data_IF_040503621299
#
_entry.id   IF_040503621299
#
_cell.length_a   1.000
_cell.length_b   1.000
_cell.length_c   1.000
_cell.angle_alpha   90.00
_cell.angle_beta   90.00
_cell.angle_gamma   90.00
#
_symmetry.space_group_name_H-M   'P 1'
#
loop_
_entity.id
_entity.type
_entity.pdbx_description
1 polymer ?
#
# COMPACT_ATOMS: atom_id res chain seq x y z
N UNK A 1 -1.42 9.15 -22.75
CA UNK A 1 -2.38 8.27 -24.11
C UNK A 1 -1.67 6.90 -23.55
N UNK A 2 -2.51 5.96 -22.44
CA UNK A 2 -2.26 4.89 -22.48
C UNK A 2 -3.17 3.77 -23.39
N UNK A 3 -2.70 3.58 -24.26
CA UNK A 3 -3.18 2.73 -25.67
C UNK A 3 -3.18 1.66 -26.14
N UNK A 4 -2.16 0.77 -25.52
CA UNK A 4 -1.66 -0.14 -25.88
C UNK A 4 -1.52 -1.49 -24.43
N UNK A 5 -2.01 -0.94 -23.66
CA UNK A 5 -2.25 -2.62 -22.64
C UNK A 5 -3.72 -2.47 -22.34
N UNK A 6 -3.84 -3.87 -22.48
CA UNK A 6 -5.04 -4.35 -21.77
C UNK A 6 -5.30 -4.17 -20.27
N UNK A 7 -6.68 -3.03 -20.13
CA UNK A 7 -6.39 -3.22 -18.13
C UNK A 7 -7.53 -3.97 -18.48
N UNK A 8 -7.20 -4.95 -16.93
CA UNK A 8 -8.06 -5.75 -16.75
C UNK A 8 -8.64 -5.18 -14.88
N UNK A 9 -10.33 -5.12 -15.57
CA UNK A 9 -11.14 -3.98 -13.83
C UNK A 9 -11.35 -5.44 -13.31
N UNK A 10 -10.74 -5.39 -12.34
CA UNK A 10 -11.13 -6.15 -11.12
C UNK A 10 -12.62 -5.82 -10.75
N UNK A 11 -13.17 -6.51 -10.53
CA UNK A 11 -14.73 -6.31 -9.74
C UNK A 11 -15.15 -7.17 -8.54
N UNK A 12 -15.35 -6.95 -7.44
CA UNK A 12 -15.31 -7.92 -6.43
C UNK A 12 -16.93 -8.81 -6.83
N UNK A 13 -16.87 -9.78 -6.86
CA UNK A 13 -17.92 -11.42 -6.63
C UNK A 13 -18.85 -10.66 -5.34
N UNK A 14 -18.37 -10.39 -4.32
CA UNK A 14 -18.91 -10.50 -2.78
C UNK A 14 -18.67 -9.05 -2.25
N UNK A 15 -19.56 -8.76 -1.51
CA UNK A 15 -19.33 -7.64 -0.56
C UNK A 15 -18.39 -7.76 0.74
N UNK A 16 -17.36 -7.34 0.64
CA UNK A 16 -16.42 -7.48 1.81
C UNK A 16 -17.02 -6.87 3.41
N UNK A 17 -16.81 -8.35 4.38
CA UNK A 17 -17.28 -8.44 5.71
C UNK A 17 -16.25 -7.14 6.19
N UNK A 18 -16.64 -5.88 6.47
CA UNK A 18 -16.80 -5.15 7.26
C UNK A 18 -16.55 -5.21 8.47
N UNK A 19 -17.15 -6.36 9.63
CA UNK A 19 -17.01 -6.61 10.83
C UNK A 19 -16.28 -6.59 11.54
N UNK A 20 -15.29 -7.67 10.55
CA UNK A 20 -13.85 -7.42 11.25
C UNK A 20 -12.79 -6.30 11.41
N UNK A 21 -13.40 -5.38 10.58
CA UNK A 21 -12.78 -3.84 11.18
C UNK A 21 -13.30 -3.44 12.06
N UNK A 22 -12.22 -2.26 12.69
CA UNK A 22 -12.86 -1.42 13.32
C UNK A 22 -12.80 0.32 12.81
N UNK A 23 -13.60 1.33 13.32
CA UNK A 23 -13.81 2.44 12.52
C UNK A 23 -12.42 3.42 12.49
N UNK A 24 -11.54 3.23 13.01
CA UNK A 24 -10.65 3.93 12.68
C UNK A 24 -9.58 2.92 11.70
N UNK A 25 -9.66 1.57 11.81
CA UNK A 25 -9.13 1.05 10.33
C UNK A 25 -9.54 1.11 8.93
N UNK A 26 -10.71 1.38 9.20
CA UNK A 26 -11.80 2.06 8.19
C UNK A 26 -11.26 2.80 7.46
N UNK A 27 -11.33 4.38 8.22
CA UNK A 27 -11.00 5.59 7.89
C UNK A 27 -9.01 5.23 7.41
N UNK A 28 -8.42 4.92 8.14
CA UNK A 28 -7.13 4.80 7.44
C UNK A 28 -6.76 4.26 5.98
N UNK A 29 -7.80 3.01 5.84
CA UNK A 29 -7.97 2.45 4.42
C UNK A 29 -8.37 3.50 3.27
N UNK A 30 -9.26 4.06 3.70
CA UNK A 30 -10.20 5.34 2.86
C UNK A 30 -8.80 6.59 2.66
N UNK A 31 -8.40 6.91 3.69
CA UNK A 31 -7.47 7.85 3.43
C UNK A 31 -6.15 7.32 2.11
N UNK A 32 -5.99 6.30 2.82
CA UNK A 32 -5.03 5.48 1.65
C UNK A 32 -5.46 5.65 0.21
N UNK A 33 -6.55 4.98 -0.01
CA UNK A 33 -7.50 4.77 -1.04
C UNK A 33 -7.21 6.47 -1.96
N UNK A 34 -7.71 7.43 -1.10
CA UNK A 34 -7.81 8.36 -1.74
C UNK A 34 -6.57 9.53 -2.07
N UNK A 35 -5.65 8.85 -1.14
CA UNK A 35 -3.89 9.11 -1.45
C UNK A 35 -3.43 8.82 -3.02
N UNK A 36 -4.02 7.42 -3.67
CA UNK A 36 -3.14 6.55 -4.33
C UNK A 36 -4.43 6.89 -5.67
N UNK A 37 -5.62 7.24 -5.78
CA UNK A 37 -6.71 6.96 -6.64
C UNK A 37 -6.49 7.64 -7.74
N UNK A 38 -5.47 8.41 -7.89
CA UNK A 38 -5.05 8.97 -9.32
C UNK A 38 -3.72 8.29 -9.82
N UNK A 39 -2.88 7.58 -8.66
CA UNK A 39 -1.34 6.76 -9.45
C UNK A 39 -2.25 5.62 -10.41
N UNK A 40 -1.39 5.55 -11.53
CA UNK A 40 -1.74 4.13 -12.37
C UNK A 40 -0.95 3.36 -11.88
N UNK A 41 -1.19 1.27 -11.95
CA UNK A 41 -0.48 0.56 -11.53
C UNK A 41 0.90 0.63 -11.66
N UNK A 42 1.10 1.16 -12.30
CA UNK A 42 2.90 1.37 -12.58
C UNK A 42 3.59 2.44 -11.63
N UNK A 43 3.04 3.50 -11.19
CA UNK A 43 3.21 4.22 -10.06
C UNK A 43 3.47 3.65 -8.82
N UNK A 44 2.34 2.96 -8.59
CA UNK A 44 2.16 2.37 -7.45
C UNK A 44 3.03 1.07 -7.41
N UNK A 45 3.28 0.21 -8.01
CA UNK A 45 3.96 -0.55 -7.87
C UNK A 45 5.55 -0.20 -7.65
N UNK A 46 6.47 1.10 -8.75
CA UNK A 46 7.48 1.81 -8.71
C UNK A 46 7.22 1.98 -7.17
N UNK A 47 5.96 2.67 -6.73
CA UNK A 47 6.43 3.37 -5.39
C UNK A 47 6.57 2.08 -4.17
N UNK A 48 5.85 1.25 -4.12
CA UNK A 48 6.20 0.11 -3.13
C UNK A 48 7.67 -0.64 -3.41
N UNK A 49 7.69 -0.72 -4.54
CA UNK A 49 9.31 -1.45 -5.42
C UNK A 49 10.67 -0.31 -4.53
N UNK A 50 10.07 0.77 -4.33
CA UNK A 50 11.33 1.76 -3.60
C UNK A 50 11.21 1.34 -1.78
N UNK A 51 10.46 0.35 -1.40
CA UNK A 51 10.23 0.27 0.25
C UNK A 51 11.47 -0.82 0.50
N UNK A 52 11.84 -0.44 1.57
CA UNK A 52 13.45 -1.30 2.43
C UNK A 52 13.41 -2.49 2.46
N UNK A 53 12.09 -3.44 2.57
CA UNK A 53 11.85 -4.85 2.83
C UNK A 53 12.48 -4.87 1.49
N UNK A 54 11.43 -4.72 0.51
CA UNK A 54 11.47 -4.90 -1.11
C UNK A 54 12.90 -5.24 -1.33
N UNK A 55 14.03 -4.03 -1.64
CA UNK A 55 14.82 -3.04 -2.11
C UNK A 55 16.06 -4.19 -1.18
N UNK A 56 15.93 -4.91 0.41
CA UNK A 56 16.84 -5.34 1.02
C UNK A 56 17.07 -7.12 0.55
N UNK A 57 15.64 -7.55 0.40
CA UNK A 57 15.35 -8.76 0.39
C UNK A 57 15.63 -9.81 -1.13
N UNK A 58 16.31 -10.58 -1.41
CA UNK A 58 16.45 -10.83 -2.48
C UNK A 58 15.06 -11.30 -3.09
N UNK A 59 15.19 -11.11 -3.93
CA UNK A 59 14.22 -11.73 -5.06
C UNK A 59 13.54 -13.63 -5.05
N UNK A 60 12.46 -13.91 -4.09
CA UNK A 60 12.17 -14.92 -4.09
C UNK A 60 12.61 -15.70 -2.31
N UNK A 61 13.06 -14.57 -2.07
CA UNK A 61 13.74 -14.63 -0.82
C UNK A 61 12.31 -14.31 0.57
N UNK A 62 12.59 -15.17 1.76
CA UNK A 62 11.82 -14.48 2.90
C UNK A 62 12.39 -13.10 3.17
N UNK A 63 11.44 -12.19 3.25
CA UNK A 63 10.78 -10.57 4.01
C UNK A 63 11.80 -11.34 5.24
N UNK A 64 12.63 -10.48 5.94
CA UNK A 64 12.71 -10.24 7.35
C UNK A 64 11.58 -9.36 8.20
N UNK A 65 10.81 -9.53 8.82
CA UNK A 65 9.91 -9.22 9.57
C UNK A 65 10.87 -7.17 10.28
N UNK A 66 12.24 -7.62 10.16
CA UNK A 66 12.82 -6.14 11.19
C UNK A 66 13.05 -5.58 10.14
N UNK A 67 13.38 -5.46 8.95
CA UNK A 67 13.31 -4.53 7.90
C UNK A 67 11.73 -3.28 7.96
N UNK A 68 11.01 -4.19 7.80
CA UNK A 68 9.90 -3.21 7.78
C UNK A 68 9.54 -2.17 9.02
N UNK A 69 10.43 -2.22 9.63
CA UNK A 69 10.71 -1.11 11.12
C UNK A 69 10.97 -0.02 10.52
N UNK A 70 12.15 -0.24 9.15
CA UNK A 70 13.43 0.58 8.52
C UNK A 70 12.87 1.29 6.83
N UNK A 71 11.73 1.11 7.00
CA UNK A 71 10.97 1.85 5.68
C UNK A 71 11.55 3.19 6.16
N UNK A 72 11.43 3.84 4.80
CA UNK A 72 11.94 5.04 4.18
C UNK A 72 10.74 5.97 4.45
N UNK A 73 10.63 7.38 5.03
CA UNK A 73 9.71 8.40 5.09
C UNK A 73 8.70 8.03 3.50
N UNK A 74 8.99 8.06 2.75
CA UNK A 74 7.95 7.75 1.65
C UNK A 74 7.10 6.69 1.71
N UNK A 75 7.62 5.90 2.28
CA UNK A 75 6.75 4.35 2.59
C UNK A 75 6.63 4.19 3.90
N UNK A 76 6.63 4.83 4.97
CA UNK A 76 6.41 5.01 6.66
C UNK A 76 4.67 6.22 6.29
N UNK A 77 4.08 5.71 7.66
CA UNK A 77 3.13 6.44 7.94
C UNK A 77 3.78 6.43 9.13
N UNK A 78 4.47 8.30 9.45
CA UNK A 78 4.88 8.46 11.04
C UNK A 78 3.08 8.92 11.80
N UNK A 79 2.84 8.23 12.23
CA UNK A 79 1.50 9.06 13.19
C UNK A 79 2.53 10.14 13.86
N UNK A 80 2.10 11.81 13.56
CA UNK A 80 2.23 12.98 14.47
C UNK A 80 1.55 12.58 15.93
N UNK A 81 2.99 12.42 16.82
CA UNK A 81 2.42 12.43 18.08
C UNK A 81 1.70 13.18 18.27
N UNK A 82 0.62 12.53 18.77
CA UNK A 82 -0.83 13.80 19.19
C UNK A 82 -0.70 13.60 20.80
N UNK A 83 -0.20 14.82 20.78
CA UNK A 83 0.50 15.33 22.08
C UNK A 83 -0.08 14.55 23.35
N UNK A 84 0.70 13.81 24.28
CA UNK A 84 0.38 13.40 25.38
C UNK A 84 0.10 14.52 26.10
#
# INVERSE_FOLDING_TARGET
>A
MFHDRTQTKYISNIDPDLSVLNGQEVQHINEVLDRMKHNTAAQISDYAHRDTPWVLTKQGEIIDYRLAKYRTDATSVVEDEDEL
#
